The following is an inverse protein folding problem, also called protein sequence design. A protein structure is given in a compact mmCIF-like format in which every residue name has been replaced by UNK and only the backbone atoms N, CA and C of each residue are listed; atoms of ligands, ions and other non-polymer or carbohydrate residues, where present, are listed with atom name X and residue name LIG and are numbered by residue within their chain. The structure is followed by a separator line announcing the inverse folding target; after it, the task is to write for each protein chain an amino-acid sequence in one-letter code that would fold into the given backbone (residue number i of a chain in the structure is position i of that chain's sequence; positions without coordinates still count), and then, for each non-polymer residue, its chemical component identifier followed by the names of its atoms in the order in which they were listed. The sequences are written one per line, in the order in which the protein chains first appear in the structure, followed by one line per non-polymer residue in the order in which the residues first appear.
data_IF_727892780225
#
_entry.id   IF_727892780225
#
_cell.length_a   1.000
_cell.length_b   1.000
_cell.length_c   1.000
_cell.angle_alpha   90.00
_cell.angle_beta   90.00
_cell.angle_gamma   90.00
#
_symmetry.space_group_name_H-M   'P 1'
#
loop_
_entity.id
_entity.type
_entity.pdbx_description
1 polymer ?
#
# COMPACT_ATOMS: atom_id res chain seq x y z
N UNK A 1 14.13 31.45 4.69
CA UNK A 1 14.88 30.74 4.34
C UNK A 1 14.27 29.98 3.13
N UNK A 2 15.01 30.12 1.99
CA UNK A 2 14.43 29.02 1.12
C UNK A 2 14.37 27.42 1.17
N UNK A 3 13.39 27.07 0.72
CA UNK A 3 12.98 25.37 1.13
C UNK A 3 14.04 24.58 0.67
N UNK A 4 14.14 24.44 -0.49
CA UNK A 4 15.41 24.04 -1.52
C UNK A 4 17.03 24.50 -0.49
N UNK A 5 17.20 25.25 -0.04
CA UNK A 5 18.88 25.49 0.77
C UNK A 5 18.21 24.69 2.27
N UNK A 6 17.35 24.94 2.99
CA UNK A 6 16.96 23.99 3.52
C UNK A 6 17.10 22.38 3.77
N UNK A 7 16.60 22.02 2.45
CA UNK A 7 16.84 20.64 1.70
C UNK A 7 18.79 20.19 1.91
N UNK A 8 19.24 21.34 1.02
CA UNK A 8 20.85 20.90 0.95
C UNK A 8 20.90 20.95 2.16
N UNK A 9 20.66 21.60 3.33
CA UNK A 9 21.45 21.83 4.74
C UNK A 9 21.30 20.68 5.48
N UNK A 10 20.00 19.84 5.27
CA UNK A 10 19.61 18.83 5.91
C UNK A 10 19.98 17.43 4.85
N UNK A 11 20.88 17.34 3.56
CA UNK A 11 21.10 16.11 3.52
C UNK A 11 22.18 15.70 4.94
N UNK A 12 21.71 14.28 4.43
CA UNK A 12 22.52 13.05 5.53
C UNK A 12 23.48 13.67 6.06
N UNK A 13 23.96 13.87 7.43
CA UNK A 13 24.57 14.22 8.34
C UNK A 13 25.33 12.74 9.19
N UNK A 14 26.54 12.48 8.38
CA UNK A 14 27.87 11.51 9.58
C UNK A 14 27.14 11.48 10.88
N UNK A 15 27.32 12.32 11.52
CA UNK A 15 27.39 13.19 12.86
C UNK A 15 26.17 12.87 14.24
N UNK A 16 25.09 13.04 13.19
CA UNK A 16 23.37 13.27 13.64
C UNK A 16 23.20 11.55 13.16
N UNK A 17 22.87 10.89 15.06
CA UNK A 17 22.25 9.64 14.86
C UNK A 17 20.63 9.65 14.76
N UNK A 18 20.26 10.85 15.28
CA UNK A 18 18.73 10.91 15.96
C UNK A 18 18.08 12.28 15.25
N UNK A 19 18.99 12.79 14.32
CA UNK A 19 17.87 13.70 13.37
C UNK A 19 17.68 13.72 12.36
N UNK A 20 16.29 14.05 11.66
CA UNK A 20 16.06 13.87 10.85
C UNK A 20 16.42 14.51 9.98
N UNK A 21 16.53 13.66 8.31
CA UNK A 21 17.35 14.36 7.55
C UNK A 21 17.05 13.85 6.35
N UNK A 22 17.10 14.51 5.12
CA UNK A 22 16.25 14.39 3.30
C UNK A 22 17.84 13.85 2.47
N UNK A 23 17.73 12.19 3.16
CA UNK A 23 18.25 11.50 1.80
C UNK A 23 18.03 12.42 0.44
N UNK A 24 16.72 12.16 0.22
CA UNK A 24 16.81 12.28 -1.29
C UNK A 24 15.83 13.45 -0.96
N UNK A 25 15.86 14.52 -2.25
CA UNK A 25 14.25 15.55 -2.49
C UNK A 25 14.34 15.73 -4.25
N UNK A 26 14.01 16.31 -5.00
CA UNK A 26 13.45 16.78 -5.96
C UNK A 26 12.19 18.00 -5.87
N UNK A 27 12.68 18.90 -6.76
CA UNK A 27 12.09 20.55 -6.40
C UNK A 27 11.99 20.96 -8.03
N UNK A 28 11.55 21.14 -8.99
CA UNK A 28 11.22 21.84 -9.94
C UNK A 28 10.73 23.59 -10.15
N UNK A 29 11.08 24.06 -11.11
CA UNK A 29 9.96 25.09 -11.16
C UNK A 29 8.46 25.22 -11.32
N UNK A 30 7.99 24.50 -11.52
CA UNK A 30 6.06 24.34 -11.60
C UNK A 30 5.89 24.17 -10.22
N UNK A 31 6.83 24.01 -9.38
CA UNK A 31 6.31 23.65 -7.86
C UNK A 31 5.89 22.00 -7.43
N UNK A 32 6.64 20.92 -8.20
CA UNK A 32 6.51 19.73 -8.44
C UNK A 32 7.60 19.56 -6.68
N UNK A 33 6.96 18.97 -5.41
CA UNK A 33 7.77 18.70 -4.72
C UNK A 33 8.16 17.72 -4.36
N UNK A 34 9.25 16.67 -4.29
CA UNK A 34 9.38 15.96 -4.06
C UNK A 34 10.21 16.34 -2.18
N UNK A 35 10.07 15.24 -1.15
CA UNK A 35 10.97 15.22 -0.22
C UNK A 35 10.40 14.33 0.60
N UNK A 36 11.65 13.60 0.83
CA UNK A 36 11.79 12.80 1.43
C UNK A 36 12.34 12.96 2.95
N UNK A 37 11.88 12.00 3.98
CA UNK A 37 12.54 12.63 5.64
C UNK A 37 12.69 11.27 6.27
N UNK A 38 13.32 10.95 6.69
CA UNK A 38 13.91 9.81 7.71
C UNK A 38 14.82 10.30 8.60
N UNK A 39 15.25 8.63 9.43
CA UNK A 39 16.24 8.84 10.63
C UNK A 39 16.91 7.77 10.41
N UNK A 40 18.23 7.88 10.90
CA UNK A 40 19.60 6.45 10.27
C UNK A 40 18.89 5.62 10.90
N UNK A 41 18.37 5.30 12.22
CA UNK A 41 17.67 4.34 13.37
C UNK A 41 16.95 3.61 12.18
N UNK A 42 16.02 4.67 11.67
CA UNK A 42 14.63 4.03 10.84
C UNK A 42 15.01 3.41 9.55
N UNK A 43 16.11 4.06 8.77
CA UNK A 43 16.69 3.30 7.70
C UNK A 43 17.35 1.69 7.97
N UNK A 44 17.72 1.62 9.06
CA UNK A 44 18.43 0.46 9.73
C UNK A 44 17.36 -0.64 9.76
N UNK A 45 16.41 -0.20 10.08
CA UNK A 45 14.60 -1.63 10.44
C UNK A 45 14.47 -1.96 9.05
N UNK A 46 14.93 -0.72 8.03
CA UNK A 46 14.71 -1.56 6.31
C UNK A 46 15.11 -2.79 6.64
N UNK A 47 16.32 -3.05 7.18
CA UNK A 47 17.28 -4.41 6.80
C UNK A 47 16.19 -5.23 7.28
N UNK A 48 15.05 -5.13 8.18
CA UNK A 48 14.81 -6.06 8.89
C UNK A 48 13.78 -7.00 8.38
N UNK A 49 12.94 -6.29 7.37
CA UNK A 49 11.72 -6.89 6.51
C UNK A 49 12.30 -6.23 4.94
N UNK A 50 11.88 -7.54 3.60
CA UNK A 50 11.59 -7.65 2.58
C UNK A 50 9.98 -6.56 2.17
N UNK A 51 9.03 -6.18 3.43
CA UNK A 51 8.08 -5.61 2.74
C UNK A 51 8.13 -4.15 2.74
N UNK A 52 7.88 -3.79 1.80
CA UNK A 52 7.48 -2.20 1.53
C UNK A 52 5.97 -2.10 1.75
N UNK A 53 5.59 -1.32 2.95
CA UNK A 53 4.23 -0.37 2.91
C UNK A 53 4.03 0.49 2.45
N UNK A 54 3.30 1.25 1.65
CA UNK A 54 3.18 2.47 1.54
C UNK A 54 1.75 2.88 1.73
N UNK A 55 1.07 4.04 1.93
CA UNK A 55 -0.40 4.80 2.02
C UNK A 55 0.00 6.10 1.93
N UNK A 56 -1.19 6.41 0.67
CA UNK A 56 -1.11 8.11 0.32
C UNK A 56 -2.18 8.49 1.87
N UNK A 57 -1.65 9.65 2.08
CA UNK A 57 -2.46 10.43 2.98
C UNK A 57 -2.77 11.90 2.66
N UNK A 58 -4.13 12.67 2.12
CA UNK A 58 -3.76 13.66 1.88
C UNK A 58 -4.43 14.49 3.07
N UNK A 59 -4.74 15.62 3.03
CA UNK A 59 -4.91 17.21 4.17
C UNK A 59 -4.17 17.59 5.21
N UNK A 60 -2.77 17.52 4.61
CA UNK A 60 -1.90 17.83 5.33
C UNK A 60 -1.63 19.39 5.24
N UNK A 61 -1.32 19.46 3.60
CA UNK A 61 -0.54 20.89 3.30
C UNK A 61 -1.93 21.49 2.79
N UNK A 62 -2.00 23.30 3.10
CA UNK A 62 -3.15 23.89 1.96
C UNK A 62 -3.75 23.81 0.91
N UNK A 63 -2.64 22.93 -0.14
CA UNK A 63 -2.42 22.55 -1.44
C UNK A 63 -2.87 20.91 -1.71
N UNK A 64 -3.09 20.65 -0.45
CA UNK A 64 -3.40 18.84 -0.30
C UNK A 64 -2.66 18.48 -1.07
N UNK A 65 -1.39 18.96 -1.03
CA UNK A 65 -0.01 17.51 -1.68
C UNK A 65 -0.42 16.00 -0.63
N UNK A 66 0.02 15.39 -1.44
CA UNK A 66 -0.39 13.52 -1.03
C UNK A 66 1.19 13.65 -0.03
N UNK A 67 0.97 13.31 1.51
CA UNK A 67 2.27 12.44 2.33
C UNK A 67 1.75 10.99 2.32
N UNK A 68 2.97 10.55 1.48
CA UNK A 68 3.08 9.27 1.50
C UNK A 68 3.85 9.02 2.74
N UNK A 69 3.58 7.60 3.45
CA UNK A 69 3.58 7.48 4.15
C UNK A 69 4.94 5.62 4.26
N UNK A 70 5.84 5.65 4.40
CA UNK A 70 6.33 4.84 4.09
C UNK A 70 6.87 3.80 4.99
N UNK A 71 6.90 2.35 5.38
CA UNK A 71 6.80 1.51 7.01
C UNK A 71 7.13 -0.03 5.85
N UNK A 72 7.58 -0.83 6.92
CA UNK A 72 7.63 -2.16 6.69
C UNK A 72 6.68 -2.43 8.70
N UNK A 73 6.17 -3.75 8.01
CA UNK A 73 6.32 -4.65 9.60
C UNK A 73 7.52 -5.84 9.74
N UNK A 74 7.37 -6.07 11.23
CA UNK A 74 8.47 -7.03 11.80
C UNK A 74 7.29 -8.39 11.51
N UNK A 75 8.24 -9.79 12.40
CA UNK A 75 8.15 -10.52 12.30
C UNK A 75 6.79 -10.71 12.84
N UNK A 76 6.01 -9.99 14.23
CA UNK A 76 4.83 -10.01 15.44
C UNK A 76 4.42 -9.26 14.33
N UNK A 77 4.27 -8.29 13.01
CA UNK A 77 3.24 -7.49 12.55
C UNK A 77 3.28 -6.30 13.47
N UNK A 78 4.38 -5.12 13.75
CA UNK A 78 4.40 -4.19 14.21
C UNK A 78 4.43 -3.53 13.01
N UNK A 79 4.23 -2.72 12.52
CA UNK A 79 4.35 -1.35 11.61
C UNK A 79 5.44 -0.44 12.13
N UNK A 80 6.13 -0.11 11.56
CA UNK A 80 7.34 0.43 11.97
C UNK A 80 7.78 1.45 10.91
N UNK A 81 6.97 2.55 10.91
CA UNK A 81 7.10 3.51 9.33
C UNK A 81 8.97 3.85 9.93
N UNK A 82 9.41 3.85 8.59
CA UNK A 82 10.66 4.65 8.29
C UNK A 82 11.06 5.93 7.38
N UNK A 83 10.11 6.46 7.16
CA UNK A 83 10.07 7.50 6.50
C UNK A 83 8.75 8.05 5.94
N UNK A 84 8.67 9.49 4.99
CA UNK A 84 7.34 10.12 4.89
C UNK A 84 7.90 10.93 3.82
N UNK A 85 7.35 10.96 3.07
CA UNK A 85 7.34 12.06 1.35
C UNK A 85 6.39 13.08 1.35
N UNK A 86 6.62 14.08 0.62
CA UNK A 86 5.98 14.65 0.12
C UNK A 86 5.81 14.40 -1.70
N UNK A 87 4.94 14.16 -2.21
CA UNK A 87 5.08 13.80 -3.57
C UNK A 87 3.80 14.52 -4.37
N UNK A 88 4.18 14.98 -5.51
CA UNK A 88 3.58 15.89 -6.92
C UNK A 88 2.47 14.58 -7.10
N UNK A 89 0.88 15.14 -7.53
CA UNK A 89 0.23 14.13 -7.38
C UNK A 89 -0.02 12.95 -7.60
N UNK A 90 1.28 12.76 -9.35
CA UNK A 90 1.10 11.94 -9.97
C UNK A 90 2.30 11.11 -10.37
N UNK A 91 3.76 11.17 -9.77
CA UNK A 91 4.79 10.62 -10.11
C UNK A 91 5.36 9.78 -8.86
N UNK A 92 5.90 8.46 -9.14
CA UNK A 92 6.87 7.67 -8.72
C UNK A 92 8.06 8.73 -8.90
N UNK A 93 9.10 8.35 -8.24
CA UNK A 93 10.52 9.34 -8.00
C UNK A 93 11.70 8.28 -7.33
N UNK A 94 12.33 7.87 -8.22
CA UNK A 94 13.48 7.12 -8.36
C UNK A 94 14.15 7.11 -7.52
N UNK A 95 15.12 6.36 -6.09
CA UNK A 95 16.08 6.42 -5.81
C UNK A 95 16.29 4.49 -5.23
N UNK A 96 17.01 4.20 -5.73
CA UNK A 96 17.99 2.71 -5.45
C UNK A 96 18.73 3.45 -4.52
N UNK A 97 19.09 2.75 -3.49
CA UNK A 97 19.67 1.95 -2.14
C UNK A 97 19.41 1.26 -1.72
N UNK A 98 20.10 0.22 -1.66
CA UNK A 98 20.71 -1.10 -1.07
C UNK A 98 19.19 -1.66 0.16
N UNK A 99 17.92 -1.33 -0.25
CA UNK A 99 16.71 -1.80 0.43
C UNK A 99 16.35 -3.02 -0.79
N UNK A 100 16.62 -4.15 -0.26
CA UNK A 100 16.24 -5.66 -1.01
C UNK A 100 14.41 -5.50 -0.81
N UNK A 101 13.63 -5.27 -1.38
CA UNK A 101 12.20 -4.98 -1.51
C UNK A 101 11.65 -6.21 -2.84
N UNK A 102 10.99 -7.52 -1.57
CA UNK A 102 10.54 -8.66 -2.13
C UNK A 102 8.79 -8.25 -2.72
N UNK A 103 8.40 -7.44 -1.36
CA UNK A 103 6.58 -6.99 -1.78
C UNK A 103 6.43 -6.00 -1.37
N UNK A 104 5.43 -5.11 -2.45
CA UNK A 104 5.23 -3.99 -2.16
C UNK A 104 3.76 -3.70 -2.04
N UNK A 105 3.22 -3.83 -0.39
CA UNK A 105 1.97 -3.68 -0.01
C UNK A 105 1.18 -2.57 0.15
N UNK A 106 0.09 -2.27 -0.94
CA UNK A 106 -0.40 -0.88 -1.04
C UNK A 106 -2.12 -0.95 -0.93
N UNK A 107 -2.77 -0.17 -1.15
CA UNK A 107 -4.19 0.29 -1.97
C UNK A 107 -4.18 0.09 -3.36
N UNK A 108 -5.03 -0.06 -4.15
CA UNK A 108 -5.58 -0.07 -5.34
C UNK A 108 -4.80 1.43 -5.95
N UNK A 109 -4.29 2.52 -5.92
CA UNK A 109 -4.03 3.14 -6.46
C UNK A 109 -3.11 2.82 -7.80
N UNK A 110 -3.44 3.54 -8.82
CA UNK A 110 -2.88 3.33 -10.34
C UNK A 110 -1.21 3.53 -9.59
N UNK A 111 -0.83 4.94 -9.50
CA UNK A 111 0.49 5.70 -9.26
C UNK A 111 1.46 4.26 -8.68
N UNK A 112 1.26 4.02 -7.74
CA UNK A 112 1.93 3.33 -6.66
C UNK A 112 2.10 2.32 -7.50
N UNK A 113 1.13 1.41 -8.04
CA UNK A 113 1.60 0.21 -9.28
C UNK A 113 2.65 0.83 -10.09
N UNK A 114 2.39 2.19 -11.01
CA UNK A 114 3.59 2.40 -11.66
C UNK A 114 4.66 2.48 -11.29
N UNK A 115 4.67 3.12 -10.01
CA UNK A 115 6.06 3.67 -9.25
C UNK A 115 7.15 2.14 -9.18
N UNK A 116 5.92 1.51 -8.47
CA UNK A 116 6.36 -0.38 -7.97
C UNK A 116 7.18 -0.96 -9.21
N UNK A 117 6.33 -0.85 -10.31
CA UNK A 117 6.95 -1.35 -11.53
C UNK A 117 8.47 -0.90 -12.44
N UNK A 118 8.59 0.67 -12.17
CA UNK A 118 10.04 1.14 -12.43
C UNK A 118 10.65 1.29 -11.31
N UNK A 119 10.41 0.93 -9.95
CA UNK A 119 11.61 1.27 -9.05
C UNK A 119 11.73 0.02 -8.34
N UNK A 120 10.92 -1.36 -8.17
CA UNK A 120 11.27 -2.46 -7.60
C UNK A 120 10.33 -3.56 -8.86
N UNK A 121 10.87 -3.66 -9.88
CA UNK A 121 10.21 -4.75 -10.97
C UNK A 121 10.40 -6.34 -10.46
N UNK A 122 11.59 -6.36 -9.89
CA UNK A 122 11.21 -7.72 -9.82
C UNK A 122 10.47 -8.00 -7.61
N UNK A 123 9.70 -7.11 -7.33
CA UNK A 123 9.06 -6.92 -5.81
C UNK A 123 7.76 -7.97 -6.83
N UNK A 124 6.78 -7.77 -5.95
CA UNK A 124 5.22 -8.64 -6.22
C UNK A 124 4.72 -7.08 -5.10
N UNK A 125 3.74 -7.22 -6.45
CA UNK A 125 3.02 -5.98 -5.78
C UNK A 125 1.17 -6.43 -5.03
N UNK A 126 1.26 -6.54 -3.84
CA UNK A 126 0.27 -6.98 -2.92
C UNK A 126 -0.52 -6.03 -2.52
N UNK A 127 -2.02 -6.54 -2.73
CA UNK A 127 -3.20 -5.85 -2.66
C UNK A 127 -3.56 -5.83 -1.25
N UNK A 128 -4.02 -4.70 -0.67
CA UNK A 128 -4.11 -4.83 1.23
C UNK A 128 -5.47 -5.16 0.96
N UNK A 129 -5.64 -6.46 2.09
CA UNK A 129 -6.60 -6.97 2.03
C UNK A 129 -7.92 -6.09 2.78
N UNK A 130 -7.99 -5.51 3.62
CA UNK A 130 -8.73 -4.86 4.32
C UNK A 130 -9.66 -3.61 3.34
N UNK A 131 -8.60 -3.44 2.19
CA UNK A 131 -9.47 -2.58 1.14
C UNK A 131 -9.90 -3.27 -0.13
N UNK A 132 -10.06 -4.88 0.00
CA UNK A 132 -11.07 -5.28 -1.00
C UNK A 132 -11.88 -5.73 -0.30
N UNK A 133 -11.60 -6.24 1.15
CA UNK A 133 -12.88 -6.10 1.90
C UNK A 133 -14.10 -5.34 1.74
N UNK A 134 -13.29 -4.10 2.23
CA UNK A 134 -14.25 -3.07 2.47
C UNK A 134 -14.91 -2.21 0.99
N UNK A 135 -14.34 -2.42 -0.48
CA UNK A 135 -14.66 -2.28 -1.62
C UNK A 135 -15.68 -3.72 -1.86
N UNK A 136 -15.29 -4.65 -1.51
CA UNK A 136 -16.53 -5.60 -1.73
C UNK A 136 -17.67 -5.18 -1.19
N UNK A 137 -17.29 -4.86 0.24
CA UNK A 137 -19.08 -4.53 0.75
C UNK A 137 -19.71 -3.45 0.23
N UNK A 138 -18.47 -2.25 -0.24
CA UNK A 138 -19.43 -1.23 -1.10
C UNK A 138 -19.91 -1.52 -1.99
N UNK A 139 -19.87 -2.76 -2.97
CA UNK A 139 -20.37 -3.08 -4.23
C UNK A 139 -21.43 -4.31 -3.75
N UNK A 140 -21.95 -4.26 -2.58
CA UNK A 140 -23.04 -5.59 -1.83
C UNK A 140 -24.62 -5.15 -2.13
N UNK A 141 -24.61 -3.51 -2.42
CA UNK A 141 -25.51 -3.32 -3.29
C UNK A 141 -25.56 -4.28 -4.79
N UNK A 142 -24.72 -4.69 -5.49
CA UNK A 142 -24.56 -5.37 -6.78
C UNK A 142 -25.09 -7.27 -6.70
N UNK A 143 -25.73 -7.31 -5.20
CA UNK A 143 -25.68 -8.67 -4.51
C UNK A 143 -27.51 -8.99 -4.07
N UNK A 144 -28.35 -9.90 -4.41
CA UNK A 144 -29.56 -9.68 -3.78
C UNK A 144 -29.64 -9.48 -2.86
N UNK A 145 -30.81 -9.21 -2.05
CA UNK A 145 -30.85 -9.27 -0.66
C UNK A 145 -30.59 -10.42 -0.01
N UNK A 146 -30.28 -10.86 0.94
CA UNK A 146 -30.20 -11.87 2.02
C UNK A 146 -28.72 -12.84 1.55
N UNK A 147 -27.81 -12.22 0.23
CA UNK A 147 -27.31 -13.20 -0.37
C UNK A 147 -25.31 -12.80 0.01
N UNK A 148 -26.11 -11.53 0.62
CA UNK A 148 -24.62 -10.74 1.01
C UNK A 148 -23.61 -11.48 2.15
N UNK A 149 -24.01 -12.54 2.87
CA UNK A 149 -23.39 -13.05 3.91
C UNK A 149 -22.00 -14.27 4.04
N UNK A 150 -23.51 -14.80 2.45
CA UNK A 150 -22.60 -16.10 1.93
C UNK A 150 -21.48 -15.49 1.02
N UNK A 151 -21.38 -14.56 0.09
CA UNK A 151 -20.49 -14.12 -0.81
C UNK A 151 -19.16 -13.63 0.45
N UNK A 152 -19.50 -12.90 0.97
CA UNK A 152 -18.85 -12.41 2.53
C UNK A 152 -17.90 -12.95 2.92
N UNK A 153 -18.54 -14.39 3.51
CA UNK A 153 -18.04 -15.74 4.04
C UNK A 153 -17.10 -15.84 2.70
N UNK A 154 -17.36 -16.48 1.86
CA UNK A 154 -17.00 -16.72 0.45
C UNK A 154 -15.33 -16.23 0.14
N UNK A 155 -15.22 -14.70 0.53
CA UNK A 155 -14.15 -14.02 -0.19
C UNK A 155 -13.21 -14.00 1.02
N UNK A 156 -13.45 -13.69 2.06
CA UNK A 156 -13.00 -13.97 3.54
C UNK A 156 -11.99 -15.73 3.76
N UNK A 157 -12.85 -16.70 3.33
CA UNK A 157 -12.41 -17.58 3.04
C UNK A 157 -10.75 -18.10 1.92
N UNK A 158 -11.47 -17.08 0.65
CA UNK A 158 -10.29 -16.79 -0.67
C UNK A 158 -9.49 -16.68 0.49
N UNK A 159 -9.48 -15.30 1.05
CA UNK A 159 -7.95 -14.65 1.69
C UNK A 159 -7.32 -15.91 2.45
N UNK A 160 -8.32 -16.88 3.18
CA UNK A 160 -7.04 -17.66 4.07
C UNK A 160 -6.50 -18.44 3.07
N UNK A 161 -6.28 -18.44 1.90
CA UNK A 161 -5.81 -19.29 0.99
C UNK A 161 -4.41 -18.87 1.17
N UNK A 162 -3.26 -20.53 1.36
CA UNK A 162 -1.66 -20.52 1.59
C UNK A 162 -1.16 -20.58 0.11
N UNK A 163 -1.49 -20.77 -0.64
CA UNK A 163 -0.86 -21.02 -1.79
C UNK A 163 -1.60 -20.60 -2.72
N UNK A 164 -1.14 -20.00 -4.11
CA UNK A 164 -1.61 -20.02 -5.70
C UNK A 164 -2.47 -20.85 -5.33
N UNK A 165 -2.47 -22.15 -6.16
CA UNK A 165 -2.71 -23.30 -6.56
C UNK A 165 -4.12 -23.18 -5.95
N UNK A 166 -3.96 -23.51 -4.39
CA UNK A 166 -5.22 -23.52 -3.28
C UNK A 166 -6.19 -22.24 -3.81
N UNK A 167 -5.78 -21.25 -3.82
CA UNK A 167 -6.62 -19.66 -4.27
C UNK A 167 -7.38 -19.96 -5.70
N UNK A 168 -6.66 -20.38 -6.47
CA UNK A 168 -6.87 -20.23 -7.84
C UNK A 168 -8.35 -21.63 -8.12
N UNK A 169 -8.28 -22.58 -7.50
CA UNK A 169 -9.29 -23.69 -7.57
C UNK A 169 -10.07 -22.91 -6.33
N UNK A 170 -10.51 -22.27 -5.49
CA UNK A 170 -10.81 -21.54 -4.64
C UNK A 170 -11.69 -20.68 -5.49
N UNK A 171 -11.21 -19.74 -6.26
CA UNK A 171 -11.73 -18.94 -7.01
C UNK A 171 -12.00 -19.42 -7.96
N UNK A 172 -11.71 -20.41 -8.90
CA UNK A 172 -13.04 -21.35 -9.57
C UNK A 172 -14.20 -21.46 -9.07
N UNK A 173 -14.27 -22.32 -7.60
CA UNK A 173 -15.15 -22.88 -6.90
C UNK A 173 -16.24 -22.18 -6.59
N UNK A 174 -15.92 -20.57 -6.18
CA UNK A 174 -16.71 -19.43 -5.65
C UNK A 174 -17.52 -18.55 -6.73
N UNK A 175 -16.88 -18.53 -8.19
CA UNK A 175 -17.50 -18.16 -9.50
C UNK A 175 -17.95 -18.91 -9.89
N UNK A 176 -18.32 -20.31 -9.81
CA UNK A 176 -19.45 -21.41 -9.87
C UNK A 176 -19.93 -21.47 -9.43
N UNK A 177 -20.31 -21.25 -8.13
CA UNK A 177 -21.25 -20.81 -6.89
C UNK A 177 -22.23 -19.83 -7.23
N UNK A 178 -21.07 -18.84 -7.58
CA UNK A 178 -22.27 -17.30 -7.41
C UNK A 178 -22.92 -17.25 -8.91
N UNK A 179 -23.08 -18.46 -9.69
CA UNK A 179 -23.13 -17.77 -11.61
C UNK A 179 -25.14 -17.88 -11.57
N UNK A 180 -25.75 -17.29 -10.32
CA UNK A 180 -27.07 -16.86 -9.89
C UNK A 180 -27.39 -15.76 -10.68
N UNK A 181 -28.34 -15.92 -11.27
CA UNK A 181 -29.09 -14.06 -11.97
C UNK A 181 -28.43 -12.99 -12.03
N UNK A 182 -28.95 -11.86 -12.76
CA UNK A 182 -28.01 -10.94 -13.31
C UNK A 182 -27.58 -10.20 -12.30
N UNK A 183 -27.85 -9.36 -11.24
CA UNK A 183 -27.00 -8.60 -10.07
C UNK A 183 -25.99 -9.78 -9.59
N UNK A 184 -26.10 -10.72 -9.23
CA UNK A 184 -25.21 -11.94 -8.50
C UNK A 184 -23.77 -11.64 -9.72
N UNK A 185 -24.01 -11.75 -11.14
CA UNK A 185 -23.39 -11.87 -12.77
C UNK A 185 -22.16 -10.56 -12.35
N UNK A 186 -23.38 -9.10 -11.95
CA UNK A 186 -22.36 -8.14 -12.01
C UNK A 186 -21.64 -7.63 -11.06
N UNK A 187 -21.70 -8.21 -9.90
CA UNK A 187 -20.30 -8.73 -8.62
C UNK A 187 -19.85 -9.37 -9.22
N UNK A 188 -19.87 -10.96 -9.67
CA UNK A 188 -19.16 -11.48 -10.12
C UNK A 188 -18.25 -10.99 -11.39
N UNK A 189 -18.42 -10.16 -12.35
CA UNK A 189 -17.60 -9.99 -12.74
C UNK A 189 -16.93 -8.48 -12.47
N UNK A 190 -17.70 -7.57 -11.63
CA UNK A 190 -16.63 -6.60 -10.62
C UNK A 190 -15.86 -7.40 -10.40
N UNK A 191 -15.80 -8.57 -9.15
CA UNK A 191 -15.01 -9.20 -8.48
C UNK A 191 -14.63 -10.14 -9.09
N UNK A 192 -14.21 -10.59 -10.24
CA UNK A 192 -13.01 -10.95 -11.40
C UNK A 192 -11.85 -9.70 -12.04
N UNK A 193 -12.78 -9.22 -12.15
CA UNK A 193 -11.90 -7.85 -13.06
C UNK A 193 -11.07 -7.49 -12.18
N UNK A 194 -11.51 -6.61 -11.07
CA UNK A 194 -10.94 -5.98 -9.84
C UNK A 194 -9.89 -6.76 -9.47
N UNK A 195 -10.41 -7.66 -8.80
CA UNK A 195 -9.21 -8.79 -7.35
C UNK A 195 -9.71 -9.94 -8.19
N UNK A 196 -9.10 -10.85 -9.18
CA UNK A 196 -8.38 -11.56 -9.92
C UNK A 196 -7.64 -11.33 -11.08
N UNK A 197 -8.40 -10.54 -11.98
CA UNK A 197 -7.63 -10.58 -13.01
C UNK A 197 -6.52 -9.49 -12.68
N UNK A 198 -6.76 -7.91 -12.44
CA UNK A 198 -6.18 -6.69 -12.43
C UNK A 198 -5.28 -7.00 -10.98
N UNK A 199 -5.72 -6.92 -10.08
CA UNK A 199 -4.78 -6.84 -8.47
C UNK A 199 -4.89 -8.35 -7.53
N UNK A 200 -4.80 -9.47 -7.99
CA UNK A 200 -4.90 -10.55 -7.12
C UNK A 200 -4.17 -11.27 -6.00
N UNK A 201 -3.38 -9.88 -5.77
CA UNK A 201 -2.46 -10.86 -4.40
C UNK A 201 -2.98 -10.12 -3.28
N UNK A 202 -4.17 -10.43 -2.56
CA UNK A 202 -4.61 -10.69 -1.40
C UNK A 202 -4.87 -11.19 -0.23
N UNK A 203 -4.75 -12.55 -0.78
CA UNK A 203 -4.78 -14.33 0.01
C UNK A 203 -3.10 -14.20 0.83
N UNK A 204 -3.65 -14.38 1.81
CA UNK A 204 -2.16 -14.70 2.86
C UNK A 204 -1.15 -15.90 2.28
N UNK A 205 -1.42 -16.39 0.90
CA UNK A 205 0.36 -17.43 0.37
C UNK A 205 0.69 -16.49 -0.72
N UNK A 206 -0.02 -15.06 -1.07
CA UNK A 206 0.45 -14.24 -1.78
C UNK A 206 1.97 -13.83 -1.13
N UNK A 207 2.18 -13.87 0.06
CA UNK A 207 3.59 -13.24 0.72
C UNK A 207 3.42 -14.15 2.06
N UNK A 208 3.50 -15.36 2.10
CA UNK A 208 3.83 -16.13 3.45
C UNK A 208 4.88 -15.31 4.36
N UNK A 209 4.13 -15.24 5.30
CA UNK A 209 4.77 -14.78 7.00
C UNK A 209 5.15 -13.44 6.90
N UNK A 210 4.08 -12.65 6.12
CA UNK A 210 3.99 -11.17 5.99
C UNK A 210 2.19 -10.46 6.24
N UNK A 211 2.31 -9.93 6.63
CA UNK A 211 0.91 -8.92 6.98
C UNK A 211 0.33 -8.75 5.78
N UNK A 212 -0.90 -9.57 5.34
CA UNK A 212 -1.65 -8.85 3.74
C UNK A 212 -2.68 -7.29 4.32
N UNK A 213 -2.51 -6.67 5.63
CA UNK A 213 -3.06 -5.35 5.68
C UNK A 213 -1.75 -4.29 5.88
N UNK A 214 -2.35 -3.02 5.27
CA UNK A 214 -1.90 -1.79 5.38
C UNK A 214 -2.15 -0.65 6.80
N UNK A 215 -2.87 -1.66 7.64
CA UNK A 215 -3.57 -1.32 8.76
C UNK A 215 -2.70 -0.59 10.03
N UNK A 216 -1.67 -1.00 9.65
CA UNK A 216 -0.20 0.06 11.02
C UNK A 216 -0.01 1.46 10.25
N UNK A 217 0.06 1.50 8.44
CA UNK A 217 0.10 2.82 8.10
C UNK A 217 -0.75 3.59 7.97
N UNK A 218 -2.22 3.42 7.67
CA UNK A 218 -3.29 3.62 7.80
C UNK A 218 -3.82 4.38 9.33
N UNK A 219 -3.58 3.28 10.19
CA UNK A 219 -3.60 3.65 11.59
C UNK A 219 -2.41 4.91 12.14
N UNK A 220 -1.33 5.18 11.45
CA UNK A 220 -0.39 6.01 11.81
C UNK A 220 -0.99 7.47 10.87
N UNK A 221 -1.49 7.08 9.24
CA UNK A 221 -1.86 8.24 9.05
C UNK A 221 -2.88 8.93 9.77
N UNK A 222 -4.07 7.87 10.16
CA UNK A 222 -5.10 8.63 11.29
C UNK A 222 -4.73 9.64 12.56
N UNK A 223 -3.49 8.70 12.59
CA UNK A 223 -2.69 9.68 13.85
C UNK A 223 -2.29 10.75 13.17
N UNK A 224 -1.77 11.40 12.52
CA UNK A 224 -0.78 12.36 11.81
C UNK A 224 -1.89 13.29 11.98
N UNK A 225 -2.86 12.90 10.77
CA UNK A 225 -4.30 13.65 10.53
C UNK A 225 -5.10 14.25 11.60
N UNK A 226 -5.33 13.80 13.04
CA UNK A 226 -5.77 14.16 14.54
C UNK A 226 -4.93 15.70 15.02
N UNK A 227 -3.48 14.80 14.70
CA UNK A 227 -2.00 15.87 15.45
C UNK A 227 -1.98 17.07 14.66
N UNK A 228 -2.96 17.29 13.95
CA UNK A 228 -1.80 18.40 12.46
C UNK A 228 -3.54 19.58 12.57
N UNK A 229 -4.30 19.23 13.53
CA UNK A 229 -5.13 20.29 14.01
C UNK A 229 -4.78 21.77 14.74
#
# INVERSE_FOLDING_TARGET
MDFNQWCINHKYDENSIHSTFVPYYYINDINDIFVFFTTKPLLKDTQLSSLLQVDATYKLTWNELPLLVFGSSDADRHFRPFGVAFVPSDEGHENQREYIVHYVMADGAPGITRAQKEIFPQARRLMCWAHVARKCREHRKLVPTGKWQQIDTDIHDLQLCFSDNIFTQGVSLVMKKWSTGPLIQQFQQYFFDQWIDKLPLWYEGAALNMPLTNNGCESLNSTIKKNIQ
#
